data_IF_614585884134
#
_entry.id   IF_614585884134
#
_cell.length_a   1.000
_cell.length_b   1.000
_cell.length_c   1.000
_cell.angle_alpha   90.00
_cell.angle_beta   90.00
_cell.angle_gamma   90.00
#
_symmetry.space_group_name_H-M   'P 1'
#
loop_
_entity.id
_entity.type
_entity.pdbx_description
1 polymer ?
#
# COMPACT_ATOMS: atom_id res chain seq x y z
N UNK A 1 11.27 -9.71 28.06
CA UNK A 1 10.27 -9.30 29.11
C UNK A 1 9.40 -8.21 28.37
N UNK A 2 9.56 -7.51 27.51
CA UNK A 2 9.05 -6.65 26.72
C UNK A 2 8.29 -7.81 25.38
N UNK A 3 9.09 -8.82 24.88
CA UNK A 3 8.89 -9.02 23.41
C UNK A 3 7.74 -10.29 24.13
N UNK A 4 7.48 -10.95 25.33
CA UNK A 4 6.72 -11.52 25.48
C UNK A 4 4.80 -10.58 25.81
N UNK A 5 5.06 -9.68 26.48
CA UNK A 5 4.04 -8.50 26.14
C UNK A 5 3.50 -8.44 25.28
N UNK A 6 4.17 -7.85 24.25
CA UNK A 6 3.77 -7.79 22.81
C UNK A 6 3.06 -9.00 22.08
N UNK A 7 3.73 -10.13 22.73
CA UNK A 7 3.55 -11.07 22.14
C UNK A 7 2.15 -11.62 22.10
N UNK A 8 2.03 -11.44 23.85
CA UNK A 8 0.27 -11.99 24.54
C UNK A 8 -0.26 -10.71 24.35
N UNK A 9 -0.18 -9.42 23.92
CA UNK A 9 -1.20 -8.18 23.20
C UNK A 9 -1.53 -8.72 21.61
N UNK A 10 -0.30 -9.57 21.19
CA UNK A 10 -0.72 -9.89 19.53
C UNK A 10 -2.06 -11.05 19.75
N UNK A 11 -1.83 -12.17 20.66
CA UNK A 11 -2.58 -13.28 20.76
C UNK A 11 -4.02 -12.84 21.60
N UNK A 12 -3.98 -11.64 22.56
CA UNK A 12 -5.46 -11.50 22.98
C UNK A 12 -5.87 -11.00 22.10
N UNK A 13 -6.03 -10.79 21.05
CA UNK A 13 -6.95 -10.57 19.71
C UNK A 13 -7.15 -11.22 19.02
N UNK A 14 -8.08 -11.27 18.39
CA UNK A 14 -8.16 -12.19 16.77
C UNK A 14 -7.42 -11.65 15.76
N UNK A 15 -6.42 -12.06 15.20
CA UNK A 15 -5.50 -11.82 13.97
C UNK A 15 -6.08 -12.16 12.59
N UNK A 16 -6.40 -11.60 11.67
CA UNK A 16 -6.73 -11.80 10.32
C UNK A 16 -5.58 -11.31 9.24
N UNK A 17 -5.45 -12.73 8.44
CA UNK A 17 -4.00 -12.46 7.81
C UNK A 17 -4.61 -11.54 6.19
N UNK A 18 -3.85 -11.26 5.53
CA UNK A 18 -3.92 -10.43 4.30
C UNK A 18 -3.04 -11.45 3.41
N UNK A 19 -3.42 -11.26 2.27
CA UNK A 19 -2.15 -12.04 1.57
C UNK A 19 -0.65 -11.62 2.22
N UNK A 20 -0.64 -10.54 1.74
CA UNK A 20 1.03 -9.79 2.44
C UNK A 20 1.40 -10.49 3.63
N UNK A 21 0.50 -10.47 4.93
CA UNK A 21 1.01 -11.00 5.85
C UNK A 21 1.08 -12.74 5.94
N UNK A 22 0.56 -12.79 5.28
CA UNK A 22 0.49 -14.57 5.03
C UNK A 22 1.33 -15.22 4.13
N UNK A 23 2.22 -14.36 3.37
CA UNK A 23 2.75 -14.24 2.09
C UNK A 23 4.04 -14.35 2.50
N UNK A 24 4.08 -13.41 3.67
CA UNK A 24 5.23 -13.00 4.68
C UNK A 24 5.69 -13.99 5.94
N UNK A 25 4.31 -14.93 6.50
CA UNK A 25 5.23 -15.51 7.16
C UNK A 25 5.36 -17.09 6.70
N UNK A 26 4.60 -17.12 5.74
CA UNK A 26 5.49 -18.70 4.53
C UNK A 26 6.52 -18.08 3.65
N UNK A 27 7.10 -17.61 3.80
CA UNK A 27 8.69 -17.04 3.45
C UNK A 27 9.26 -16.86 4.73
N UNK A 28 9.18 -16.75 5.35
CA UNK A 28 10.14 -16.19 6.69
C UNK A 28 8.89 -15.76 8.05
N UNK A 29 8.60 -17.60 8.71
CA UNK A 29 7.96 -17.30 9.95
C UNK A 29 8.49 -15.78 11.12
N UNK A 30 10.21 -15.88 11.32
CA UNK A 30 11.07 -14.75 12.51
C UNK A 30 10.84 -13.89 11.57
N UNK A 31 10.99 -13.61 10.35
CA UNK A 31 10.30 -11.92 9.71
C UNK A 31 8.94 -11.72 10.06
N UNK A 32 7.39 -12.34 9.98
CA UNK A 32 6.56 -11.97 10.48
C UNK A 32 6.61 -12.07 11.39
N UNK A 33 7.44 -12.82 12.44
CA UNK A 33 6.54 -12.25 14.12
C UNK A 33 7.46 -10.79 14.79
N UNK A 34 8.63 -10.40 14.09
CA UNK A 34 9.20 -9.11 14.30
C UNK A 34 8.24 -8.04 13.42
N UNK A 35 7.90 -8.09 12.08
CA UNK A 35 7.29 -7.36 11.82
C UNK A 35 5.83 -7.21 12.59
N UNK A 36 4.85 -8.26 12.60
CA UNK A 36 3.44 -8.20 13.23
C UNK A 36 3.38 -8.63 14.32
N UNK A 37 4.12 -9.44 15.42
CA UNK A 37 4.11 -9.24 16.56
C UNK A 37 4.44 -8.45 17.40
N UNK A 38 6.03 -8.48 16.88
CA UNK A 38 6.66 -7.56 18.03
C UNK A 38 6.53 -5.83 17.20
N UNK A 39 5.64 -5.75 16.25
CA UNK A 39 5.62 -4.32 15.44
C UNK A 39 6.90 -3.77 15.34
N UNK A 40 7.57 -4.48 14.75
CA UNK A 40 9.44 -4.32 14.62
C UNK A 40 8.78 -3.65 12.75
N UNK A 41 8.74 -2.61 12.18
CA UNK A 41 8.47 -2.59 11.12
C UNK A 41 10.10 -2.46 10.38
N UNK A 42 9.92 -2.69 8.90
CA UNK A 42 11.91 -2.47 8.04
C UNK A 42 10.97 -0.77 7.80
N UNK A 43 11.67 0.00 7.81
CA UNK A 43 11.27 1.32 7.64
C UNK A 43 10.94 1.85 6.15
N UNK A 44 11.48 0.78 5.81
CA UNK A 44 11.64 0.86 4.04
C UNK A 44 10.84 0.08 3.12
N UNK A 45 9.52 1.31 2.52
CA UNK A 45 8.62 0.61 1.86
C UNK A 45 9.57 0.80 0.21
N UNK A 46 9.75 0.02 -0.47
CA UNK A 46 10.47 -0.10 -1.53
C UNK A 46 9.32 1.02 -3.04
N UNK A 47 10.37 2.04 -3.35
CA UNK A 47 9.63 2.90 -4.11
C UNK A 47 8.84 2.38 -5.20
N UNK A 48 8.91 1.05 -5.91
CA UNK A 48 7.95 0.10 -6.14
C UNK A 48 6.33 -0.18 -5.71
N UNK A 49 6.50 0.13 -4.42
CA UNK A 49 5.36 -0.48 -4.09
C UNK A 49 4.87 0.71 -3.66
N UNK A 50 5.28 1.80 -3.21
CA UNK A 50 4.54 3.64 -3.45
C UNK A 50 4.10 3.69 -4.82
N UNK A 51 4.52 3.10 -6.04
CA UNK A 51 4.02 3.28 -7.59
C UNK A 51 3.02 2.41 -7.87
N UNK A 52 2.50 1.35 -7.09
CA UNK A 52 1.48 -0.14 -7.28
C UNK A 52 0.26 0.88 -6.99
N UNK A 53 0.79 1.25 -5.40
CA UNK A 53 -0.46 2.06 -4.45
C UNK A 53 -1.32 2.93 -5.24
N UNK A 54 0.14 4.03 -5.58
CA UNK A 54 -0.56 5.13 -6.22
C UNK A 54 -1.22 5.04 -7.38
N UNK A 55 -0.51 3.83 -8.60
CA UNK A 55 -1.62 3.08 -9.40
C UNK A 55 -2.91 2.84 -9.13
N UNK A 56 -3.25 2.26 -8.10
CA UNK A 56 -4.57 1.48 -7.62
C UNK A 56 -4.96 2.88 -6.98
N UNK A 57 -4.67 3.72 -6.43
CA UNK A 57 -5.86 5.08 -6.11
C UNK A 57 -5.97 5.82 -7.02
N UNK A 58 -4.88 6.45 -7.88
CA UNK A 58 -5.37 7.06 -9.49
C UNK A 58 -6.49 5.97 -10.17
N UNK A 59 -6.72 4.93 -10.09
CA UNK A 59 -7.37 4.16 -10.73
C UNK A 59 -8.98 3.95 -10.47
N UNK A 60 -8.59 3.49 -9.24
CA UNK A 60 -10.02 2.77 -8.28
C UNK A 60 -10.89 3.60 -7.36
N UNK A 61 -9.43 4.68 -6.66
CA UNK A 61 -9.69 5.60 -5.42
C UNK A 61 -9.56 6.90 -5.34
N UNK A 62 -9.55 7.78 -6.34
CA UNK A 62 -8.64 8.83 -6.64
C UNK A 62 -9.17 9.99 -5.42
N UNK A 63 -10.42 9.59 -5.17
CA UNK A 63 -10.95 10.39 -3.60
C UNK A 63 -10.02 10.68 -2.64
N UNK A 64 -9.01 9.07 -2.69
CA UNK A 64 -8.18 8.95 -1.21
C UNK A 64 -6.71 9.61 -1.69
N UNK A 65 -6.74 9.97 -2.72
CA UNK A 65 -5.47 10.47 -2.91
C UNK A 65 -4.71 11.62 -1.77
N UNK A 66 -5.47 12.33 -1.72
CA UNK A 66 -4.88 13.79 -0.50
C UNK A 66 -4.73 12.72 0.96
N UNK A 67 -5.20 11.63 0.83
CA UNK A 67 -5.64 10.79 2.71
C UNK A 67 -3.91 10.00 2.45
N UNK A 68 -3.82 9.45 1.28
CA UNK A 68 -1.97 8.45 1.47
C UNK A 68 -1.65 8.79 0.84
N UNK A 69 -0.90 9.83 -0.29
CA UNK A 69 -0.26 10.79 -0.95
C UNK A 69 0.32 11.93 -0.36
N UNK A 70 1.67 12.64 -0.33
CA UNK A 70 2.05 14.01 -0.48
C UNK A 70 2.57 14.17 -1.68
N UNK A 71 2.75 14.87 -2.44
CA UNK A 71 3.73 15.38 -3.39
C UNK A 71 4.54 15.85 -2.66
N UNK A 72 6.02 15.85 -3.10
CA UNK A 72 7.26 16.41 -2.54
C UNK A 72 7.46 17.57 -3.50
N UNK A 73 7.61 18.95 -3.00
CA UNK A 73 7.65 20.28 -3.60
C UNK A 73 9.19 19.70 -4.77
N UNK A 74 9.42 20.39 -5.92
CA UNK A 74 10.06 20.25 -7.13
C UNK A 74 11.69 20.83 -6.87
N UNK A 75 11.40 21.80 -6.03
CA UNK A 75 12.63 22.41 -5.00
C UNK A 75 11.96 22.80 -3.81
N UNK A 76 12.95 21.81 -3.42
CA UNK A 76 13.47 21.31 -1.40
C UNK A 76 14.35 22.73 -1.69
N UNK A 77 13.99 23.81 0.07
CA UNK A 77 15.01 24.44 0.25
C UNK A 77 16.34 23.48 0.52
N UNK A 78 18.04 24.20 0.70
CA UNK A 78 18.50 23.47 1.04
C UNK A 78 19.42 24.31 2.14
N UNK A 79 20.59 23.55 2.69
CA UNK A 79 21.55 24.32 3.62
C UNK A 79 20.85 25.07 4.98
N UNK A 80 21.02 26.02 5.33
CA UNK A 80 20.74 26.54 6.32
C UNK A 80 19.14 27.00 6.18
N UNK A 81 18.62 27.63 5.18
CA UNK A 81 17.16 27.78 4.97
C UNK A 81 16.30 26.68 5.71
N UNK A 82 16.33 25.28 4.79
CA UNK A 82 15.84 24.10 5.62
C UNK A 82 16.10 24.04 6.65
N UNK A 83 17.56 23.95 7.50
CA UNK A 83 17.66 23.84 8.83
C UNK A 83 16.47 24.74 9.91
N UNK A 84 16.16 26.04 9.43
CA UNK A 84 14.98 27.11 9.50
C UNK A 84 14.21 26.72 9.51
N UNK A 85 13.39 26.14 8.26
CA UNK A 85 11.80 25.54 8.56
C UNK A 85 11.78 24.41 9.11
N UNK A 86 12.86 23.26 9.02
CA UNK A 86 12.20 22.33 9.80
C UNK A 86 12.67 22.58 11.50
N UNK A 87 13.23 23.41 12.28
CA UNK A 87 13.31 24.23 13.48
C UNK A 87 11.99 25.01 13.93
N UNK A 88 11.10 25.79 12.51
CA UNK A 88 10.33 26.44 12.43
C UNK A 88 9.00 25.34 12.40
N UNK A 89 8.51 24.22 12.33
CA UNK A 89 7.54 23.49 11.87
C UNK A 89 8.02 22.61 13.39
N UNK A 90 8.90 22.22 13.88
CA UNK A 90 8.93 21.85 14.88
C UNK A 90 8.36 22.58 16.39
N UNK A 91 8.89 24.16 16.10
CA UNK A 91 8.68 24.78 17.56
C UNK A 91 7.04 25.22 17.25
N UNK A 92 6.14 25.07 15.75
CA UNK A 92 4.74 25.66 15.61
C UNK A 92 4.37 24.48 16.04
N UNK A 93 4.78 23.48 15.85
CA UNK A 93 4.05 22.36 16.90
C UNK A 93 3.69 21.97 18.47
N UNK A 94 5.02 21.78 18.89
CA UNK A 94 5.15 22.37 20.18
C UNK A 94 4.32 23.40 21.11
N UNK A 95 4.11 24.63 20.20
CA UNK A 95 3.50 25.71 20.75
C UNK A 95 1.68 25.79 19.99
N UNK A 96 1.76 24.76 19.66
CA UNK A 96 0.29 24.46 19.06
C UNK A 96 -0.33 25.47 17.99
N UNK A 97 0.46 26.20 17.78
CA UNK A 97 -0.08 27.29 16.80
C UNK A 97 -0.61 27.29 15.76
N UNK A 98 -1.23 27.93 14.56
CA UNK A 98 -1.50 27.56 13.33
C UNK A 98 0.17 27.45 11.99
N UNK A 99 -0.36 26.31 11.30
CA UNK A 99 0.91 25.89 10.69
C UNK A 99 1.02 26.75 9.16
N UNK A 100 1.12 27.83 9.36
CA UNK A 100 1.58 28.65 8.07
C UNK A 100 2.56 29.42 8.49
N UNK A 101 3.49 29.19 7.26
CA UNK A 101 4.76 30.10 7.62
C UNK A 101 4.50 31.11 7.46
N UNK A 102 4.00 31.97 6.30
CA UNK A 102 3.48 33.31 6.43
C UNK A 102 2.90 34.50 7.86
N UNK A 103 2.30 33.18 8.65
CA UNK A 103 2.15 33.66 10.24
C UNK A 103 3.02 33.91 11.42
N UNK A 104 4.48 32.47 10.85
CA UNK A 104 5.34 32.50 11.65
C UNK A 104 6.51 33.49 12.30
N UNK A 105 6.29 34.81 12.06
CA UNK A 105 7.48 35.62 11.71
C UNK A 105 8.39 35.35 13.26
N UNK A 106 7.87 35.53 13.90
CA UNK A 106 8.53 35.22 15.45
C UNK A 106 9.41 33.96 15.47
N UNK A 107 8.48 32.58 15.75
CA UNK A 107 9.32 31.82 15.11
C UNK A 107 10.46 31.36 14.56
N UNK A 108 10.18 32.31 12.76
CA UNK A 108 11.60 32.16 11.92
C UNK A 108 12.57 33.40 12.43
N UNK A 109 12.41 34.57 13.14
CA UNK A 109 13.41 35.22 13.46
C UNK A 109 14.38 34.56 14.43
N UNK A 110 13.54 33.78 15.81
CA UNK A 110 14.18 32.89 16.24
C UNK A 110 15.50 31.61 16.11
N UNK A 111 14.80 31.31 15.28
CA UNK A 111 15.52 29.99 14.29
C UNK A 111 16.48 30.32 13.36
N UNK A 112 16.48 31.26 12.57
CA UNK A 112 17.20 32.53 11.87
C UNK A 112 18.63 33.18 12.99
N UNK A 113 18.41 33.67 14.16
CA UNK A 113 19.33 33.88 14.93
C UNK A 113 19.79 32.75 15.93
N UNK A 114 19.39 31.07 16.12
CA UNK A 114 20.09 29.72 16.65
C UNK A 114 20.86 29.59 15.36
N UNK A 115 20.55 29.39 14.17
CA UNK A 115 21.32 29.28 13.24
C UNK A 115 22.73 30.20 12.76
N UNK A 116 22.56 31.37 13.16
CA UNK A 116 23.42 32.50 13.26
C UNK A 116 22.98 33.19 11.67
N UNK A 117 21.99 32.62 10.74
CA UNK A 117 21.77 32.60 9.37
C UNK A 117 21.25 34.12 9.07
N UNK A 118 21.73 34.95 8.41
CA UNK A 118 21.62 36.22 7.71
C UNK A 118 21.60 37.33 8.76
N UNK A 119 22.19 37.24 9.95
CA UNK A 119 21.85 38.55 11.22
C UNK A 119 22.26 39.62 10.39
N UNK A 120 23.46 39.45 9.90
CA UNK A 120 24.21 41.05 8.96
C UNK A 120 22.93 42.06 8.77
N UNK A 121 21.92 41.58 8.35
CA UNK A 121 20.69 42.15 7.56
C UNK A 121 20.09 43.33 8.82
N UNK A 122 19.54 44.02 8.23
CA UNK A 122 19.33 45.66 8.90
C UNK A 122 17.45 45.65 10.04
N UNK A 123 16.78 44.95 9.29
CA UNK A 123 15.54 44.50 9.50
C UNK A 123 15.14 43.54 9.58
N UNK A 124 14.36 42.94 10.39
CA UNK A 124 13.45 41.88 10.24
C UNK A 124 12.60 41.39 8.77
N UNK A 125 12.24 42.36 8.54
CA UNK A 125 11.37 42.27 7.17
C UNK A 125 12.74 41.72 6.00
N UNK A 126 13.61 42.28 6.11
CA UNK A 126 14.80 41.62 4.98
C UNK A 126 14.72 40.41 5.29
N UNK A 127 14.89 39.66 6.51
CA UNK A 127 15.39 38.53 7.21
C UNK A 127 14.02 37.37 6.97
N UNK A 128 12.88 37.87 6.86
CA UNK A 128 11.99 37.40 6.76
C UNK A 128 11.54 37.00 5.12
N UNK A 129 11.94 38.30 4.44
CA UNK A 129 12.29 38.16 2.83
C UNK A 129 12.84 36.99 2.44
N UNK A 130 13.88 36.57 3.24
CA UNK A 130 14.85 36.11 2.77
C UNK A 130 14.47 34.47 2.75
N UNK A 131 13.33 34.24 4.02
CA UNK A 131 13.00 32.87 4.36
C UNK A 131 11.81 32.79 3.50
N UNK A 132 10.96 33.50 3.59
CA UNK A 132 9.10 33.14 2.98
C UNK A 132 9.49 33.50 1.55
N UNK A 133 9.84 32.37 1.21
CA UNK A 133 9.94 32.40 -0.33
C UNK A 133 8.93 31.46 -1.03
N UNK A 134 8.44 31.57 -2.42
CA UNK A 134 7.40 30.46 -2.79
C UNK A 134 7.63 29.12 -2.45
N UNK A 135 9.11 28.77 -2.53
CA UNK A 135 9.75 27.31 -2.60
C UNK A 135 9.68 27.13 -0.86
N UNK A 136 9.75 27.92 -0.13
CA UNK A 136 9.87 27.75 1.52
C UNK A 136 8.83 27.23 1.91
N UNK A 137 7.30 28.19 1.36
CA UNK A 137 6.13 28.34 1.32
C UNK A 137 5.77 26.67 1.11
N UNK A 138 5.99 26.61 0.51
CA UNK A 138 5.29 25.06 -0.47
C UNK A 138 6.02 23.43 0.05
N UNK A 139 7.42 23.86 0.72
CA UNK A 139 8.29 23.16 1.38
C UNK A 139 7.31 22.84 2.72
N UNK A 140 7.05 23.79 3.40
CA UNK A 140 6.36 24.09 4.97
C UNK A 140 5.16 23.65 4.79
N UNK A 141 4.27 23.62 4.03
CA UNK A 141 3.12 23.11 3.71
C UNK A 141 3.32 21.38 2.90
N UNK A 142 4.09 21.41 2.45
CA UNK A 142 5.12 19.69 2.43
C UNK A 142 4.55 19.14 4.26
N UNK A 143 5.68 19.76 5.10
CA UNK A 143 6.04 19.46 6.19
C UNK A 143 4.42 19.01 6.70
N UNK A 144 3.98 19.67 6.86
CA UNK A 144 2.44 19.76 7.66
C UNK A 144 1.48 18.63 6.57
N UNK A 145 1.71 18.63 5.14
CA UNK A 145 0.66 17.57 4.88
C UNK A 145 1.37 16.42 5.50
N UNK A 146 2.93 15.39 5.08
CA UNK A 146 3.64 15.00 5.10
C UNK A 146 2.69 13.44 6.26
N UNK A 147 2.40 13.74 7.45
CA UNK A 147 2.09 13.08 8.33
C UNK A 147 2.70 11.78 8.16
N UNK A 148 1.83 10.53 8.19
CA UNK A 148 1.85 9.12 7.96
C UNK A 148 1.24 9.07 5.97
N UNK A 149 1.79 9.82 5.35
CA UNK A 149 1.29 9.59 3.78
C UNK A 149 2.35 8.89 3.20
N UNK A 150 2.26 8.72 2.54
CA UNK A 150 3.20 8.39 1.40
C UNK A 150 3.92 9.58 -0.03
N UNK A 151 5.53 9.97 0.25
CA UNK A 151 6.01 10.98 -0.66
C UNK A 151 6.17 10.31 -1.78
N UNK A 152 5.80 11.09 -2.75
CA UNK A 152 5.88 10.73 -4.25
C UNK A 152 6.77 12.34 -4.97
N UNK A 153 7.33 12.10 -5.88
CA UNK A 153 7.58 13.10 -6.23
C UNK A 153 7.03 13.31 -7.92
N UNK A 154 6.75 14.95 -8.27
CA UNK A 154 6.23 15.02 -9.49
C UNK A 154 6.44 13.92 -11.07
N UNK A 155 7.50 13.73 -10.78
CA UNK A 155 8.39 12.79 -12.33
C UNK A 155 7.69 11.62 -11.65
N UNK A 156 7.47 11.02 -10.71
CA UNK A 156 6.80 9.67 -10.58
C UNK A 156 4.95 10.04 -10.36
N UNK A 157 4.47 10.95 -10.38
CA UNK A 157 2.84 11.12 -9.97
C UNK A 157 2.84 11.44 -11.69
N UNK A 158 3.73 11.90 -12.80
CA UNK A 158 3.52 12.15 -14.17
C UNK A 158 3.68 11.25 -14.88
N UNK A 159 4.54 10.34 -14.64
CA UNK A 159 4.86 8.64 -15.11
C UNK A 159 3.72 7.80 -15.09
N UNK A 160 3.24 7.92 -13.80
CA UNK A 160 2.07 6.99 -13.31
C UNK A 160 0.61 7.37 -13.76
N UNK A 161 0.47 8.87 -14.24
CA UNK A 161 -0.53 9.55 -15.24
C UNK A 161 -0.29 8.99 -16.01
N UNK A 162 0.60 8.59 -16.55
CA UNK A 162 0.64 8.52 -18.53
C UNK A 162 0.83 7.27 -18.60
N UNK A 163 0.35 6.10 -17.42
CA UNK A 163 -0.11 4.30 -17.42
C UNK A 163 -1.53 4.78 -17.45
N UNK A 164 -2.07 5.55 -16.00
CA UNK A 164 -3.88 5.78 -15.61
C UNK A 164 -4.55 6.33 -17.50
N UNK A 165 -3.77 7.17 -18.19
CA UNK A 165 -4.15 7.35 -19.66
C UNK A 165 -4.56 6.47 -20.62
N UNK A 166 -3.16 5.25 -20.54
CA UNK A 166 -2.91 4.02 -21.53
C UNK A 166 -4.52 3.23 -20.95
N UNK A 167 -4.98 3.07 -19.87
CA UNK A 167 -6.05 2.30 -19.48
C UNK A 167 -6.73 3.02 -19.44
N UNK A 168 -6.89 4.36 -19.50
CA UNK A 168 -8.66 4.83 -19.37
C UNK A 168 -9.03 5.20 -20.71
N UNK A 169 -7.97 5.28 -21.62
CA UNK A 169 -7.90 5.15 -23.23
C UNK A 169 -8.59 3.67 -23.84
N UNK A 170 -7.84 3.09 -23.36
CA UNK A 170 -8.29 1.36 -23.93
C UNK A 170 -9.67 0.78 -23.53
N UNK A 171 -10.56 0.93 -24.60
CA UNK A 171 -12.36 1.18 -24.28
C UNK A 171 -12.36 -0.57 -23.89
N UNK A 172 -11.35 -2.20 -24.38
CA UNK A 172 -11.85 -2.85 -23.60
C UNK A 172 -11.53 -3.04 -22.81
N UNK A 173 -10.36 -2.57 -21.95
CA UNK A 173 -10.01 -2.56 -20.28
C UNK A 173 -11.30 -1.56 -19.49
N UNK A 174 -11.33 -1.16 -20.31
CA UNK A 174 -12.39 -0.13 -19.76
C UNK A 174 -13.66 -0.68 -19.24
N UNK A 175 -14.24 -1.44 -20.78
CA UNK A 175 -15.68 -1.90 -20.34
C UNK A 175 -15.00 -4.02 -19.22
N UNK A 176 -14.28 -3.83 -18.71
CA UNK A 176 -13.88 -5.20 -17.97
C UNK A 176 -13.69 -4.35 -16.44
N UNK A 177 -13.46 -3.15 -16.49
CA UNK A 177 -13.64 -2.19 -14.83
C UNK A 177 -14.50 -1.66 -14.95
N UNK A 178 -15.48 -1.40 -15.61
CA UNK A 178 -16.54 -0.53 -15.72
C UNK A 178 -17.90 -1.47 -16.19
N UNK A 179 -17.71 -2.95 -15.94
CA UNK A 179 -19.10 -3.48 -16.91
C UNK A 179 -18.81 -3.40 -18.46
N UNK A 180 -19.34 -4.79 -18.78
CA UNK A 180 -19.69 -4.81 -19.99
C UNK A 180 -20.55 -4.29 -21.30
N UNK A 181 -20.65 -4.36 -21.84
CA UNK A 181 -21.75 -3.11 -22.57
C UNK A 181 -23.04 -3.73 -22.83
N UNK A 182 -22.78 -5.37 -23.44
CA UNK A 182 -23.69 -6.19 -23.15
C UNK A 182 -24.57 -6.77 -22.07
N UNK A 183 -24.14 -6.80 -20.81
CA UNK A 183 -24.89 -7.29 -19.47
C UNK A 183 -25.25 -6.41 -18.54
N UNK A 184 -26.25 -6.48 -18.04
CA UNK A 184 -26.61 -5.22 -17.27
C UNK A 184 -25.88 -5.66 -16.04
N UNK A 185 -24.91 -4.48 -15.17
CA UNK A 185 -24.26 -4.49 -14.19
C UNK A 185 -25.40 -3.84 -12.74
N UNK A 186 -25.77 -4.64 -11.85
CA UNK A 186 -25.96 -4.48 -10.66
C UNK A 186 -25.40 -3.49 -9.55
N UNK A 187 -24.01 -4.05 -9.59
CA UNK A 187 -23.41 -3.12 -8.68
C UNK A 187 -21.77 -3.10 -8.99
N UNK A 188 -21.00 -2.16 -8.80
CA UNK A 188 -19.16 -2.61 -8.93
C UNK A 188 -19.08 -1.56 -7.41
N UNK A 189 -18.50 -2.57 -6.57
CA UNK A 189 -17.32 -2.02 -6.00
C UNK A 189 -16.15 -2.12 -6.46
N UNK A 190 -15.20 -0.77 -5.84
CA UNK A 190 -13.55 -0.34 -5.74
C UNK A 190 -13.05 -0.75 -4.59
N UNK A 191 -11.89 -0.86 -4.34
CA UNK A 191 -10.98 -1.36 -3.20
C UNK A 191 -11.77 -1.67 -1.79
N UNK A 192 -12.49 -2.78 -2.15
CA UNK A 192 -13.64 -2.88 -1.19
C UNK A 192 -12.81 -4.32 -0.11
N UNK A 193 -12.64 -3.40 0.81
CA UNK A 193 -12.46 -3.76 2.23
C UNK A 193 -13.37 -5.16 2.42
N UNK A 194 -12.25 -6.19 2.62
CA UNK A 194 -13.09 -7.69 3.18
C UNK A 194 -12.65 -8.79 4.27
N UNK A 195 -13.35 -9.23 5.48
CA UNK A 195 -12.31 -9.59 6.06
C UNK A 195 -13.69 -10.94 6.41
N UNK A 196 -13.08 -12.45 6.75
CA UNK A 196 -14.10 -13.52 7.09
C UNK A 196 -13.13 -14.29 8.40
N UNK A 197 -13.99 -14.85 9.08
CA UNK A 197 -13.44 -15.98 9.94
C UNK A 197 -13.62 -17.41 9.44
N UNK A 198 -12.59 -18.02 9.74
CA UNK A 198 -12.24 -19.52 8.85
C UNK A 198 -12.62 -20.57 10.57
N UNK A 199 -13.71 -21.19 10.24
CA UNK A 199 -13.80 -22.53 10.95
C UNK A 199 -12.51 -23.57 11.43
N UNK A 200 -12.35 -23.57 12.22
CA UNK A 200 -11.22 -24.41 12.39
C UNK A 200 -9.72 -23.84 12.74
N UNK A 201 -9.72 -22.34 12.57
CA UNK A 201 -8.23 -21.57 12.66
C UNK A 201 -8.53 -20.70 13.94
N UNK A 202 -7.79 -20.56 14.74
CA UNK A 202 -7.39 -19.13 15.94
C UNK A 202 -7.58 -17.77 14.59
N UNK A 203 -7.84 -17.65 13.54
CA UNK A 203 -7.39 -16.61 12.85
C UNK A 203 -8.21 -16.33 11.87
N UNK A 204 -8.87 -15.17 11.14
CA UNK A 204 -9.34 -15.00 10.06
C UNK A 204 -8.66 -14.78 9.23
N UNK A 205 -9.05 -14.47 7.49
CA UNK A 205 -8.58 -13.76 6.35
C UNK A 205 -9.04 -12.50 6.24
N UNK A 206 -8.18 -11.72 5.93
CA UNK A 206 -9.17 -10.05 4.93
C UNK A 206 -8.04 -9.87 4.29
N UNK A 207 -8.83 -8.63 3.02
CA UNK A 207 -8.34 -8.62 1.87
C UNK A 207 -8.95 -6.69 1.19
N UNK A 208 -8.33 -6.41 0.58
CA UNK A 208 -8.87 -5.38 -0.20
C UNK A 208 -9.20 -5.61 -1.51
N UNK A 209 -10.37 -6.03 -2.18
CA UNK A 209 -10.07 -6.45 -3.42
C UNK A 209 -10.55 -5.24 -4.15
N UNK A 210 -9.62 -4.66 -5.00
CA UNK A 210 -9.48 -4.12 -6.06
C UNK A 210 -10.47 -3.38 -6.43
N UNK A 211 -10.98 -3.95 -7.58
CA UNK A 211 -12.63 -4.18 -8.37
C UNK A 211 -13.21 -5.58 -7.58
N UNK A 212 -14.62 -5.22 -7.92
CA UNK A 212 -15.77 -6.32 -7.62
C UNK A 212 -16.85 -5.79 -8.46
N UNK A 213 -17.78 -6.44 -9.43
CA UNK A 213 -18.18 -6.42 -10.78
C UNK A 213 -19.56 -7.45 -10.35
N UNK A 214 -20.81 -6.96 -10.15
CA UNK A 214 -22.14 -8.20 -10.24
C UNK A 214 -22.44 -7.19 -11.41
N UNK A 215 -22.86 -9.03 -11.68
CA UNK A 215 -24.46 -8.92 -12.84
C UNK A 215 -24.83 -9.88 -12.28
N UNK A 216 -26.33 -9.91 -13.49
CA UNK A 216 -27.24 -10.94 -12.83
C UNK A 216 -26.95 -12.15 -12.22
N UNK A 217 -25.87 -12.76 -13.03
CA UNK A 217 -25.76 -14.39 -13.08
C UNK A 217 -24.49 -14.29 -12.71
N UNK A 218 -23.40 -14.05 -12.17
CA UNK A 218 -21.80 -13.74 -11.87
C UNK A 218 -21.24 -12.36 -11.04
N UNK A 219 -20.40 -12.72 -10.34
CA UNK A 219 -19.37 -11.76 -10.35
C UNK A 219 -17.99 -11.76 -10.65
N UNK A 220 -17.83 -10.49 -11.39
CA UNK A 220 -16.77 -10.43 -11.64
C UNK A 220 -15.75 -9.86 -10.58
N UNK A 221 -14.59 -10.74 -9.94
CA UNK A 221 -13.56 -9.79 -9.54
C UNK A 221 -12.49 -10.03 -10.27
N UNK A 222 -11.85 -8.33 -10.50
CA UNK A 222 -10.68 -7.94 -10.93
C UNK A 222 -9.43 -7.54 -9.72
N UNK A 223 -8.18 -8.34 -10.25
CA UNK A 223 -7.07 -8.05 -9.22
C UNK A 223 -6.19 -6.56 -10.69
N UNK A 224 -5.60 -5.96 -9.75
CA UNK A 224 -4.91 -4.73 -11.31
C UNK A 224 -3.94 -4.88 -10.90
N UNK A 225 -2.45 -4.90 -11.78
CA UNK A 225 -1.45 -5.60 -11.62
C UNK A 225 -0.54 -3.89 -12.71
N UNK A 226 0.79 -4.07 -12.05
CA UNK A 226 1.88 -3.61 -12.62
C UNK A 226 2.92 -4.14 -12.61
N UNK A 227 3.87 -4.54 -13.80
CA UNK A 227 4.73 -5.41 -13.31
C UNK A 227 6.11 -4.68 -14.52
N UNK A 228 7.16 -4.88 -13.99
CA UNK A 228 8.64 -4.57 -14.51
C UNK A 228 8.86 -5.57 -15.84
N UNK A 229 8.16 -6.80 -16.04
CA UNK A 229 8.42 -7.91 -16.87
C UNK A 229 7.72 -8.12 -17.98
N UNK A 230 7.61 -7.79 -19.12
CA UNK A 230 6.77 -8.35 -20.51
C UNK A 230 6.07 -8.86 -19.66
N UNK A 231 4.45 -8.52 -20.55
CA UNK A 231 3.51 -9.49 -20.24
C UNK A 231 3.47 -11.01 -20.64
N UNK A 232 4.70 -11.37 -21.10
CA UNK A 232 4.34 -12.89 -21.70
C UNK A 232 5.20 -13.40 -20.49
N UNK A 233 5.59 -13.12 -19.56
CA UNK A 233 6.45 -13.36 -18.45
C UNK A 233 5.74 -12.89 -17.09
N UNK A 234 4.34 -13.08 -17.20
CA UNK A 234 3.10 -12.48 -16.49
C UNK A 234 2.79 -13.70 -15.70
N UNK A 235 2.75 -15.10 -16.31
CA UNK A 235 2.38 -16.21 -15.36
C UNK A 235 3.48 -16.55 -14.97
N UNK A 236 4.95 -16.62 -14.97
CA UNK A 236 6.04 -16.42 -14.09
C UNK A 236 5.97 -15.75 -12.87
N UNK A 237 5.69 -14.20 -13.17
CA UNK A 237 4.91 -13.30 -12.28
C UNK A 237 3.99 -13.91 -10.92
N UNK A 238 3.11 -14.71 -11.31
CA UNK A 238 2.55 -14.84 -10.75
C UNK A 238 2.70 -15.84 -9.15
N UNK A 239 3.62 -16.81 -9.98
CA UNK A 239 4.22 -17.64 -9.33
C UNK A 239 5.56 -16.88 -8.62
N UNK A 240 6.26 -16.50 -8.68
CA UNK A 240 7.26 -15.91 -8.62
C UNK A 240 6.44 -14.79 -6.90
N UNK A 241 5.87 -14.30 -7.10
CA UNK A 241 4.97 -13.39 -6.50
C UNK A 241 3.98 -14.30 -5.18
N UNK A 242 3.63 -15.30 -5.74
CA UNK A 242 2.39 -15.76 -5.09
C UNK A 242 1.14 -14.90 -5.37
N UNK A 243 0.88 -14.41 -6.21
CA UNK A 243 -0.44 -13.91 -6.83
C UNK A 243 -1.86 -14.93 -6.99
N UNK A 244 -1.45 -15.97 -7.34
CA UNK A 244 -2.17 -17.63 -7.25
C UNK A 244 -2.69 -17.23 -5.80
N UNK A 245 -1.92 -16.85 -4.55
CA UNK A 245 -2.87 -17.18 -2.68
C UNK A 245 -3.59 -16.00 -2.98
N UNK A 246 -3.03 -14.48 -3.43
CA UNK A 246 -3.78 -13.92 -3.52
C UNK A 246 -5.69 -13.40 -4.07
N UNK A 247 -5.21 -14.23 -5.55
CA UNK A 247 -6.73 -14.96 -6.27
C UNK A 247 -7.35 -15.64 -5.21
N UNK A 248 -6.65 -16.76 -4.72
CA UNK A 248 -7.64 -17.85 -3.98
C UNK A 248 -7.94 -17.12 -2.59
N UNK A 249 -7.63 -16.23 -1.89
CA UNK A 249 -8.10 -15.36 -0.82
C UNK A 249 -8.95 -14.97 -1.00
N UNK A 250 -9.26 -13.98 -2.05
CA UNK A 250 -10.32 -13.03 -2.78
C UNK A 250 -11.14 -13.74 -3.36
N UNK A 251 -11.47 -14.62 -3.83
CA UNK A 251 -12.25 -15.74 -4.45
C UNK A 251 -13.20 -15.79 -2.59
N UNK A 252 -11.99 -16.83 -1.83
CA UNK A 252 -12.82 -17.53 -0.60
C UNK A 252 -13.39 -15.34 0.13
N UNK A 253 -12.81 -14.52 0.20
CA UNK A 253 -13.61 -12.97 0.71
C UNK A 253 -14.80 -13.03 0.00
N UNK A 254 -14.46 -12.84 -1.23
CA UNK A 254 -15.81 -12.52 -2.33
C UNK A 254 -17.23 -13.50 -2.05
N UNK A 255 -16.98 -15.16 -1.57
CA UNK A 255 -17.89 -15.95 -1.84
C UNK A 255 -18.35 -15.37 -0.54
N UNK A 256 -18.07 -14.81 0.62
CA UNK A 256 -18.80 -15.02 2.20
C UNK A 256 -19.82 -13.69 2.48
N UNK A 257 -19.89 -13.32 0.69
CA UNK A 257 -21.36 -11.93 -0.15
C UNK A 257 -21.71 -12.37 -0.71
N UNK A 258 -21.61 -13.20 -1.44
CA UNK A 258 -22.73 -13.51 -2.85
C UNK A 258 -22.03 -14.96 -3.06
N UNK A 259 -23.73 -15.93 -3.24
CA UNK A 259 -23.56 -17.01 -4.26
C UNK A 259 -23.23 -17.49 -5.44
N UNK A 260 -23.18 -16.09 -5.91
CA UNK A 260 -23.45 -16.15 -7.11
C UNK A 260 -21.66 -17.00 -7.89
N UNK A 261 -21.41 -17.95 -8.98
CA UNK A 261 -20.37 -17.57 -9.33
C UNK A 261 -19.75 -16.54 -9.97
N UNK A 262 -18.07 -16.92 -9.40
CA UNK A 262 -17.03 -15.80 -9.67
C UNK A 262 -15.91 -16.28 -10.59
N UNK A 263 -16.20 -15.02 -11.41
CA UNK A 263 -14.55 -14.94 -12.75
C UNK A 263 -14.04 -14.29 -11.91
N UNK A 264 -12.73 -14.84 -12.08
CA UNK A 264 -11.76 -13.46 -11.30
C UNK A 264 -10.07 -13.80 -12.41
N UNK A 265 -9.67 -12.21 -12.82
CA UNK A 265 -9.20 -11.67 -13.89
C UNK A 265 -7.64 -11.29 -12.98
N UNK A 266 -6.85 -11.12 -13.73
CA UNK A 266 -5.56 -10.03 -13.59
C UNK A 266 -6.08 -9.54 -14.80
N UNK A 267 -5.83 -7.55 -14.19
CA UNK A 267 -5.65 -7.17 -15.46
C UNK A 267 -4.66 -6.51 -15.10
N UNK A 268 -3.66 -6.71 -16.26
CA UNK A 268 -2.21 -6.20 -16.05
C UNK A 268 -1.30 -5.17 -16.89
N UNK A 269 -0.04 -4.37 -16.42
CA UNK A 269 0.22 -3.62 -17.10
C UNK A 269 1.46 -3.08 -17.24
N UNK A 270 2.58 -3.68 -18.45
CA UNK A 270 3.99 -3.89 -18.18
C UNK A 270 4.48 -2.80 -18.75
N UNK A 271 5.79 -2.74 -17.93
CA UNK A 271 6.89 -1.17 -18.11
C UNK A 271 7.19 -0.78 -19.83
N UNK A 272 6.22 -1.43 -20.87
CA UNK A 272 6.37 -1.01 -22.34
C UNK A 272 4.47 -0.48 -21.91
N UNK A 273 3.94 -0.29 -21.40
CA UNK A 273 2.70 0.10 -21.79
C UNK A 273 1.41 -0.76 -22.32
N UNK A 274 1.80 -1.58 -22.36
CA UNK A 274 0.82 -3.09 -22.81
C UNK A 274 0.36 -3.38 -21.78
N UNK A 275 -1.31 -3.81 -22.19
CA UNK A 275 -2.57 -4.15 -21.18
C UNK A 275 -3.08 -5.35 -21.58
N UNK A 276 -3.15 -6.35 -21.11
CA UNK A 276 -3.94 -7.59 -21.24
C UNK A 276 -4.60 -7.71 -19.93
N UNK A 277 -5.97 -8.36 -20.01
CA UNK A 277 -6.79 -9.16 -18.98
C UNK A 277 -6.96 -10.88 -18.94
N UNK A 278 -6.19 -11.54 -18.06
CA UNK A 278 -5.60 -12.87 -17.69
C UNK A 278 -6.90 -13.41 -17.23
N UNK A 279 -7.98 -13.37 -17.77
CA UNK A 279 -8.88 -14.47 -17.23
C UNK A 279 -8.55 -15.53 -16.42
N UNK A 280 -9.02 -16.13 -14.91
CA UNK A 280 -7.92 -17.42 -14.43
C UNK A 280 -9.15 -18.51 -15.09
N UNK A 281 -8.83 -19.65 -15.72
CA UNK A 281 -10.06 -20.78 -15.65
C UNK A 281 -10.60 -21.22 -14.39
N UNK A 282 -11.33 -21.71 -14.48
CA UNK A 282 -11.81 -22.91 -13.31
C UNK A 282 -11.47 -23.68 -12.53
N UNK A 283 -10.43 -24.36 -13.51
CA UNK A 283 -9.48 -25.40 -13.20
C UNK A 283 -8.13 -24.82 -12.69
N UNK A 284 -7.35 -23.96 -13.27
CA UNK A 284 -6.55 -22.81 -12.33
C UNK A 284 -7.10 -22.61 -11.54
N UNK A 285 -8.13 -22.17 -10.71
CA UNK A 285 -8.53 -21.38 -9.76
C UNK A 285 -8.58 -22.24 -8.71
N UNK A 286 -9.10 -23.52 -8.84
CA UNK A 286 -9.36 -24.59 -7.41
C UNK A 286 -8.29 -25.68 -7.58
N UNK A 287 -7.25 -25.21 -8.58
CA UNK A 287 -5.89 -25.90 -8.12
C UNK A 287 -5.05 -25.07 -6.98
N UNK A 288 -5.71 -23.60 -7.33
CA UNK A 288 -4.51 -22.49 -6.19
C UNK A 288 -5.61 -22.49 -4.92
N UNK A 289 -7.07 -22.67 -5.41
CA UNK A 289 -7.59 -22.97 -3.42
C UNK A 289 -7.30 -24.11 -2.92
N UNK A 290 -6.54 -25.27 -3.56
CA UNK A 290 -6.60 -26.28 -3.04
C UNK A 290 -5.08 -26.30 -2.27
N UNK A 291 -3.95 -25.31 -3.27
CA UNK A 291 -2.86 -24.94 -2.63
C UNK A 291 -2.64 -24.13 -1.72
N UNK A 292 -3.62 -23.30 -1.51
CA UNK A 292 -3.88 -22.31 -0.89
C UNK A 292 -4.44 -22.66 0.98
N UNK A 293 -5.44 -23.71 0.74
CA UNK A 293 -5.16 -25.02 1.84
C UNK A 293 -4.43 -25.33 2.58
N UNK A 294 -3.51 -25.76 1.40
CA UNK A 294 -1.98 -26.74 2.63
C UNK A 294 -1.17 -25.43 3.08
N UNK A 295 -1.23 -24.01 2.03
CA UNK A 295 -0.39 -22.69 3.04
C UNK A 295 -1.11 -22.90 4.62
N UNK A 296 -2.57 -22.58 4.20
CA UNK A 296 -3.15 -21.92 5.64
C UNK A 296 -3.08 -23.17 6.92
N UNK A 297 -3.19 -24.31 6.27
CA UNK A 297 -2.25 -25.60 7.55
C UNK A 297 -1.10 -25.06 8.20
N UNK A 298 0.03 -24.85 7.01
CA UNK A 298 1.71 -24.36 7.82
C UNK A 298 1.14 -23.18 8.48
N UNK A 299 0.22 -21.69 7.97
CA UNK A 299 -0.13 -20.74 8.79
C UNK A 299 -0.88 -21.07 10.35
N UNK A 300 -1.56 -21.95 10.14
CA UNK A 300 -2.01 -22.36 11.64
C UNK A 300 -1.38 -23.54 12.39
N UNK A 301 -0.23 -23.97 12.29
CA UNK A 301 1.07 -24.83 12.99
C UNK A 301 1.64 -23.47 13.13
N UNK A 302 2.12 -22.51 12.65
CA UNK A 302 2.94 -21.30 13.60
C UNK A 302 2.07 -20.58 14.49
N UNK A 303 0.83 -20.23 13.96
CA UNK A 303 -0.27 -19.68 15.11
C UNK A 303 -0.57 -20.18 16.18
N UNK A 304 -1.05 -21.35 16.08
CA UNK A 304 -1.06 -22.23 17.30
C UNK A 304 -0.04 -23.17 18.20
N UNK A 305 0.91 -22.95 17.69
CA UNK A 305 1.96 -23.13 18.55
C UNK A 305 3.12 -22.08 18.48
N UNK A 306 2.82 -21.37 18.31
CA UNK A 306 3.49 -19.85 18.50
C UNK A 306 5.50 -20.23 18.30
N UNK A 307 5.05 -21.13 17.00
CA UNK A 307 6.88 -21.39 16.86
C UNK A 307 7.13 -20.43 15.24
N UNK A 308 8.07 -19.70 15.77
CA UNK A 308 8.29 -18.82 14.98
C UNK A 308 9.94 -18.48 13.70
N UNK A 309 10.09 -19.36 14.62
CA UNK A 309 12.20 -19.36 14.25
C UNK A 309 12.70 -20.67 13.86
N UNK A 310 11.61 -21.21 12.87
CA UNK A 310 12.00 -21.79 11.58
C UNK A 310 11.02 -21.89 10.65
N UNK A 311 10.62 -21.88 9.40
CA UNK A 311 9.95 -22.08 8.30
C UNK A 311 9.36 -24.27 8.81
N UNK A 312 8.11 -24.14 8.61
CA UNK A 312 6.78 -24.98 8.55
C UNK A 312 8.38 -26.30 8.41
N UNK A 313 8.71 -26.36 7.33
CA UNK A 313 9.52 -28.08 7.14
C UNK A 313 10.38 -28.68 7.83
N UNK A 314 11.03 -27.40 8.19
CA UNK A 314 12.42 -27.37 9.39
C UNK A 314 12.02 -27.40 10.69
N UNK A 315 10.89 -27.00 11.03
CA UNK A 315 10.30 -26.74 12.68
C UNK A 315 9.67 -28.31 12.51
N UNK A 316 9.61 -28.99 11.72
CA UNK A 316 8.74 -30.66 11.81
C UNK A 316 9.88 -31.71 10.89
N UNK A 317 11.08 -30.92 11.27
CA UNK A 317 12.34 -31.83 10.46
C UNK A 317 11.82 -33.09 9.29
N UNK A 318 11.50 -32.43 8.15
CA UNK A 318 11.33 -33.33 7.24
C UNK A 318 12.36 -32.92 6.10
N UNK A 319 12.87 -32.00 6.62
CA UNK A 319 14.09 -31.44 5.51
C UNK A 319 15.49 -32.53 5.56
N UNK A 320 15.74 -32.96 4.79
CA UNK A 320 17.13 -33.63 4.29
C UNK A 320 17.78 -33.01 3.29
N UNK A 321 19.63 -33.07 2.89
CA UNK A 321 20.34 -32.92 1.91
C UNK A 321 20.34 -33.90 1.16
#
# INVERSE_FOLDING_TARGET
>A
MLDILLEDEFYSKKFYFSYSGLNKLLFSPSVFYRHYILNQQEDKTDAHLIEGRLMHCLLLDEASFDKQFVIMPGNVPTGPTKLILDAVYRKALELDVELDLNKLSDPILDAMKEFNFHQRLKTDQQRLDKIVTDDSISYFQFLTAKKNRDIIDDDTLARIKSYIEVITSNSKIMHVFNGLPDKTVVKIGSEVPLSIELPGYGFGIKGIVDRIIEYDNYVHVIDFKTTNKTLAEFKETVEYYSYWLQAAIYLKLVRSITDKPIKFSFVAIDKYKQLYEFEVSTTTMLEWTGRMAEKMAIAKYHYDTRQYHLPYEFAINQVKL
#
